data_IF_356829281948
#
_entry.id   IF_356829281948
#
_cell.length_a   1.000
_cell.length_b   1.000
_cell.length_c   1.000
_cell.angle_alpha   90.00
_cell.angle_beta   90.00
_cell.angle_gamma   90.00
#
_symmetry.space_group_name_H-M   'P 1'
#
loop_
_entity.id
_entity.type
_entity.pdbx_description
1 polymer ?
#
# COMPACT_ATOMS: atom_id res chain seq x y z
N UNK A 1 -8.40 2.98 20.70
CA UNK A 1 -8.08 3.67 20.06
C UNK A 1 -7.10 3.20 19.27
N UNK A 2 -7.21 2.07 18.56
CA UNK A 2 -6.05 1.64 17.70
C UNK A 2 -6.07 1.83 16.08
N UNK A 3 -5.70 3.46 16.20
CA UNK A 3 -5.99 4.07 14.45
C UNK A 3 -4.45 3.69 14.07
N UNK A 4 -3.21 2.56 14.11
CA UNK A 4 -2.11 2.32 13.21
C UNK A 4 -1.76 1.25 12.96
N UNK A 5 -2.44 0.49 11.84
CA UNK A 5 -2.35 -1.12 11.22
C UNK A 5 -3.56 -1.18 10.48
N UNK A 6 -3.22 -0.42 9.13
CA UNK A 6 -3.90 -0.58 8.01
C UNK A 6 -3.29 -1.66 7.43
N UNK A 7 -3.40 -2.76 7.44
CA UNK A 7 -3.25 -4.53 7.00
C UNK A 7 -4.69 -4.09 5.85
N UNK A 8 -3.99 -3.66 4.72
CA UNK A 8 -4.73 -3.66 3.05
C UNK A 8 -5.55 -5.12 3.31
N UNK A 9 -6.95 -5.54 3.72
CA UNK A 9 -7.32 -6.48 2.99
C UNK A 9 -7.12 -6.95 1.77
N UNK A 10 -7.67 -8.04 1.53
CA UNK A 10 -7.57 -7.71 -0.19
C UNK A 10 -8.91 -7.34 -0.65
N UNK A 11 -9.93 -7.17 0.70
CA UNK A 11 -10.90 -6.28 -0.24
C UNK A 11 -10.51 -4.82 -0.23
N UNK A 12 -9.78 -4.13 0.05
CA UNK A 12 -9.25 -3.00 0.36
C UNK A 12 -8.53 -2.85 -1.40
N UNK A 13 -7.85 -3.93 -1.43
CA UNK A 13 -6.50 -3.83 -2.33
C UNK A 13 -7.20 -3.96 -3.55
N UNK A 14 -8.51 -5.22 -3.79
CA UNK A 14 -9.92 -4.64 -5.00
C UNK A 14 -9.79 -3.66 -5.19
N UNK A 15 -10.33 -2.77 -4.48
CA UNK A 15 -11.25 -1.82 -3.85
C UNK A 15 -10.25 -0.55 -4.68
N UNK A 16 -8.94 -0.14 -4.23
CA UNK A 16 -7.94 1.10 -4.86
C UNK A 16 -7.55 0.25 -5.90
N UNK A 17 -7.28 -0.45 -6.46
CA UNK A 17 -7.50 -1.42 -7.73
C UNK A 17 -8.15 -0.96 -8.79
N UNK A 18 -9.86 -1.14 -8.69
CA UNK A 18 -10.58 -0.10 -8.80
C UNK A 18 -10.66 0.92 -9.16
N UNK A 19 -10.58 1.63 -8.66
CA UNK A 19 -9.99 2.93 -8.16
C UNK A 19 -9.19 3.54 -9.45
N UNK A 20 -8.04 2.79 -9.01
CA UNK A 20 -6.81 3.14 -9.97
C UNK A 20 -7.33 2.93 -11.46
N UNK A 21 -8.18 1.52 -11.56
CA UNK A 21 -8.59 1.49 -13.39
C UNK A 21 -9.36 2.35 -13.48
N UNK A 22 -10.05 3.18 -12.53
CA UNK A 22 -11.51 4.35 -13.11
C UNK A 22 -10.63 5.70 -13.40
N UNK A 23 -9.42 5.61 -11.93
CA UNK A 23 -8.36 7.14 -12.76
C UNK A 23 -7.60 6.98 -13.78
N UNK A 24 -6.80 5.91 -14.12
CA UNK A 24 -6.67 6.02 -15.60
C UNK A 24 -7.90 5.28 -16.74
N UNK A 25 -9.03 5.84 -16.64
CA UNK A 25 -10.27 5.50 -17.60
C UNK A 25 -10.01 3.94 -18.03
N UNK A 26 -9.67 2.94 -17.67
CA UNK A 26 -9.84 1.64 -18.08
C UNK A 26 -11.23 1.02 -17.52
N UNK A 27 -11.65 1.98 -16.41
CA UNK A 27 -12.72 1.16 -15.75
C UNK A 27 -13.81 2.30 -15.61
N UNK A 28 -15.47 2.04 -16.20
CA UNK A 28 -16.22 3.11 -16.00
C UNK A 28 -17.30 3.08 -14.50
N UNK A 29 -16.62 2.19 -14.53
CA UNK A 29 -17.22 1.80 -12.85
C UNK A 29 -16.71 1.09 -11.38
N UNK A 30 -16.58 1.86 -10.19
CA UNK A 30 -15.50 1.88 -9.38
C UNK A 30 -16.03 0.34 -8.61
N UNK A 31 -16.50 -0.54 -9.15
CA UNK A 31 -16.83 -2.29 -8.40
C UNK A 31 -15.90 -2.69 -8.17
N UNK A 32 -15.57 -3.41 -6.89
CA UNK A 32 -14.38 -3.78 -6.45
C UNK A 32 -13.83 -5.10 -7.92
N UNK A 33 -12.54 -5.31 -7.89
CA UNK A 33 -11.70 -6.06 -8.30
C UNK A 33 -11.95 -7.45 -8.33
N UNK A 34 -11.40 -8.45 -8.93
CA UNK A 34 -12.51 -10.10 -8.68
C UNK A 34 -11.61 -10.62 -7.78
N UNK A 35 -11.48 -11.67 -7.24
CA UNK A 35 -11.02 -12.88 -6.47
C UNK A 35 -9.97 -12.94 -7.54
N UNK A 36 -10.09 -13.37 -8.91
CA UNK A 36 -9.53 -13.64 -9.69
C UNK A 36 -8.06 -12.98 -10.17
N UNK A 37 -8.64 -11.19 -10.16
CA UNK A 37 -7.44 -10.44 -10.54
C UNK A 37 -6.55 -10.19 -9.60
N UNK A 38 -6.84 -10.50 -8.19
CA UNK A 38 -6.09 -10.14 -7.03
C UNK A 38 -5.41 -11.37 -6.88
N UNK A 39 -5.81 -12.39 -7.02
CA UNK A 39 -4.39 -13.77 -6.71
C UNK A 39 -3.31 -13.81 -8.10
N UNK A 40 -3.96 -13.10 -9.67
CA UNK A 40 -3.50 -13.03 -10.40
C UNK A 40 -2.07 -12.30 -10.19
N UNK A 41 -2.74 -10.66 -9.63
CA UNK A 41 -1.75 -9.72 -9.23
C UNK A 41 -0.96 -9.89 -8.11
N UNK A 42 -1.09 -10.80 -7.41
CA UNK A 42 -0.18 -11.16 -6.08
C UNK A 42 0.71 -12.01 -6.37
N UNK A 43 0.25 -12.86 -7.08
CA UNK A 43 1.15 -14.06 -8.05
C UNK A 43 2.62 -13.25 -8.89
N UNK A 44 2.37 -12.00 -9.46
CA UNK A 44 3.14 -11.42 -9.75
C UNK A 44 4.35 -11.08 -9.23
N UNK A 45 3.70 -10.77 -7.83
CA UNK A 45 5.08 -10.19 -6.75
C UNK A 45 5.20 -10.76 -5.43
N UNK A 46 5.42 -12.50 -5.73
CA UNK A 46 5.31 -13.75 -4.76
C UNK A 46 6.33 -13.47 -4.63
N UNK A 47 7.77 -13.06 -4.69
CA UNK A 47 8.96 -12.81 -4.15
C UNK A 47 8.56 -11.99 -2.77
N UNK A 48 7.88 -11.25 -2.94
CA UNK A 48 7.92 -9.72 -2.05
C UNK A 48 6.54 -10.07 -1.12
N UNK A 49 5.76 -10.93 -1.41
CA UNK A 49 4.50 -11.63 -1.15
C UNK A 49 4.98 -12.95 -0.05
N UNK A 50 5.61 -12.62 0.88
CA UNK A 50 6.12 -13.72 2.12
C UNK A 50 4.38 -13.62 2.30
N UNK A 51 4.16 -14.90 3.19
CA UNK A 51 3.23 -15.47 3.79
C UNK A 51 3.78 -15.21 5.51
N UNK A 52 4.09 -13.60 5.75
CA UNK A 52 4.32 -13.44 7.40
C UNK A 52 2.92 -14.03 8.20
N UNK A 53 3.77 -14.94 8.81
CA UNK A 53 2.58 -15.74 10.30
C UNK A 53 1.88 -14.83 10.93
N UNK A 54 0.72 -14.37 11.33
CA UNK A 54 -0.23 -13.18 11.97
C UNK A 54 1.10 -13.16 13.40
N UNK A 55 1.25 -13.53 13.82
CA UNK A 55 2.40 -13.33 14.97
C UNK A 55 3.58 -12.63 14.33
N UNK A 56 4.08 -12.92 13.57
CA UNK A 56 5.12 -11.99 13.12
C UNK A 56 4.98 -10.70 12.34
N UNK A 57 3.24 -10.48 11.73
CA UNK A 57 2.79 -9.52 11.06
C UNK A 57 2.03 -8.54 12.73
N UNK A 58 2.37 -8.96 13.74
CA UNK A 58 1.74 -8.11 15.06
C UNK A 58 3.05 -7.55 15.54
N UNK A 59 3.91 -8.98 15.51
CA UNK A 59 5.59 -8.26 15.93
C UNK A 59 6.22 -7.21 14.77
N UNK A 60 5.79 -7.28 13.69
CA UNK A 60 6.57 -6.24 12.65
C UNK A 60 5.81 -4.95 12.80
N UNK A 61 4.31 -5.10 12.97
CA UNK A 61 3.49 -3.86 13.11
C UNK A 61 3.72 -3.26 14.49
N UNK A 62 4.06 -4.10 15.19
CA UNK A 62 4.62 -3.42 16.78
C UNK A 62 6.05 -2.54 16.65
N UNK A 63 7.00 -3.18 15.82
CA UNK A 63 7.98 -2.87 15.41
C UNK A 63 7.80 -1.53 14.27
N UNK A 64 7.00 -1.50 13.11
CA UNK A 64 6.76 -0.22 12.65
C UNK A 64 6.37 0.45 12.97
N UNK A 65 5.92 0.30 13.88
CA UNK A 65 5.18 1.70 15.13
C UNK A 65 6.23 2.63 16.13
N UNK A 66 7.50 1.68 16.14
CA UNK A 66 8.63 2.39 16.87
C UNK A 66 8.68 3.50 16.29
N UNK A 67 9.10 5.35 16.71
CA UNK A 67 9.32 6.54 15.68
C UNK A 67 10.32 6.31 15.39
N UNK A 68 11.52 5.75 15.66
CA UNK A 68 12.93 5.07 15.10
C UNK A 68 12.72 4.69 13.66
N UNK A 69 11.85 3.82 13.51
CA UNK A 69 11.44 2.74 12.19
C UNK A 69 11.13 3.55 11.52
N UNK A 70 9.61 4.83 11.88
CA UNK A 70 9.04 5.80 10.87
C UNK A 70 9.93 6.55 10.25
N UNK A 71 10.54 7.30 11.19
CA UNK A 71 12.00 7.90 10.40
C UNK A 71 12.71 7.63 9.56
N UNK A 72 13.09 6.42 9.81
CA UNK A 72 13.90 5.71 8.78
C UNK A 72 12.87 5.26 7.57
N UNK A 73 12.00 4.54 7.76
CA UNK A 73 10.90 4.05 6.32
C UNK A 73 11.33 5.58 5.66
N UNK A 74 10.99 6.96 5.98
CA UNK A 74 10.45 8.16 6.00
C UNK A 74 11.90 8.87 4.91
N UNK A 75 12.63 8.92 5.49
CA UNK A 75 14.23 8.70 5.31
C UNK A 75 14.53 8.21 3.75
N UNK A 76 14.10 6.50 3.47
CA UNK A 76 14.39 5.58 2.32
C UNK A 76 13.47 6.02 1.60
N UNK A 77 12.02 6.89 1.73
CA UNK A 77 11.24 7.11 1.08
C UNK A 77 11.37 7.97 0.57
N UNK A 78 12.45 9.40 0.74
CA UNK A 78 12.79 10.33 0.38
C UNK A 78 13.97 9.99 -0.72
N UNK A 79 14.62 9.21 -0.21
CA UNK A 79 15.76 8.50 -1.02
C UNK A 79 15.17 7.78 -2.45
N UNK A 80 14.53 7.19 -2.37
CA UNK A 80 14.10 6.74 -3.27
C UNK A 80 13.30 7.63 -4.53
N UNK A 81 12.79 8.70 -3.76
CA UNK A 81 11.98 9.40 -4.94
C UNK A 81 12.74 10.76 -5.11
N UNK A 82 13.90 10.71 -4.27
CA UNK A 82 15.14 11.50 -5.17
C UNK A 82 15.41 11.31 -6.57
N UNK A 83 16.35 9.77 -5.76
CA UNK A 83 17.21 8.78 -6.44
C UNK A 83 16.05 8.69 -8.46
N UNK A 84 14.70 8.30 -8.42
CA UNK A 84 13.74 7.78 -9.25
C UNK A 84 13.24 9.77 -10.33
N UNK A 85 13.86 10.30 -9.45
CA UNK A 85 13.23 11.87 -9.80
C UNK A 85 12.18 11.95 -9.80
N UNK A 86 10.90 11.60 -8.54
CA UNK A 86 10.07 11.50 -8.75
C UNK A 86 9.45 13.05 -7.77
N UNK A 87 10.55 13.67 -7.46
CA UNK A 87 10.04 15.28 -6.76
C UNK A 87 8.92 16.25 -7.35
N UNK A 88 8.62 15.79 -8.52
CA UNK A 88 7.84 17.08 -9.14
C UNK A 88 6.37 16.29 -9.25
N UNK A 89 5.92 14.95 -8.91
CA UNK A 89 4.70 14.99 -9.03
C UNK A 89 3.78 15.03 -7.83
N UNK A 90 2.91 15.78 -8.21
CA UNK A 90 1.92 16.62 -6.83
C UNK A 90 1.82 15.02 -5.80
N UNK A 91 1.68 15.66 -4.35
CA UNK A 91 1.70 14.88 -3.67
C UNK A 91 -0.17 15.11 -3.03
N UNK A 92 -0.92 14.41 -3.94
CA UNK A 92 -2.33 14.05 -4.03
C UNK A 92 -2.96 13.69 -2.89
N UNK A 93 -2.30 14.09 -1.36
CA UNK A 93 -2.93 13.55 -0.37
C UNK A 93 -2.98 14.83 0.46
N UNK A 94 -4.83 15.68 0.30
CA UNK A 94 -5.24 16.20 0.88
C UNK A 94 -5.38 16.05 2.26
N UNK A 95 -4.67 15.59 3.50
CA UNK A 95 -5.11 16.00 4.92
C UNK A 95 -6.21 16.12 5.17
N UNK A 96 -7.86 15.43 4.75
CA UNK A 96 -8.80 16.34 5.56
C UNK A 96 -8.46 16.42 6.77
N UNK A 97 -8.38 17.14 7.68
CA UNK A 97 -8.45 17.85 9.07
C UNK A 97 -9.76 17.88 9.76
#
# INVERSE_FOLDING_TARGET
MAQLGYGITNNKLKELGAELAQTLGIKSNAKPLSNCWLTGFLQRWKEYVSSVKSSALETNRAKSAIPVEVDRYFENLKMVIKENGLSDKPNSYTILT
#
